data_IF_417339176049
#
_entry.id   IF_417339176049
#
_cell.length_a   1.000
_cell.length_b   1.000
_cell.length_c   1.000
_cell.angle_alpha   90.00
_cell.angle_beta   90.00
_cell.angle_gamma   90.00
#
_symmetry.space_group_name_H-M   'P 1'
#
loop_
_entity.id
_entity.type
_entity.pdbx_description
1 polymer ?
#
# COMPACT_ATOMS: atom_id res chain seq x y z
N UNK A 1 -15.08 15.78 -13.86
CA UNK A 1 -14.13 14.85 -13.03
C UNK A 1 -12.69 15.54 -13.74
N UNK A 2 -12.19 15.68 -14.91
CA UNK A 2 -10.76 16.17 -15.26
C UNK A 2 -11.07 17.70 -15.00
N UNK A 3 -12.18 18.48 -14.98
CA UNK A 3 -11.95 19.84 -14.58
C UNK A 3 -12.07 20.27 -13.05
N UNK A 4 -12.33 18.99 -12.05
CA UNK A 4 -12.14 19.13 -10.78
C UNK A 4 -10.55 18.93 -10.10
N UNK A 5 -10.20 18.04 -11.00
CA UNK A 5 -8.59 17.54 -10.87
C UNK A 5 -7.46 19.21 -11.24
N UNK A 6 -7.87 19.83 -12.88
CA UNK A 6 -7.64 21.07 -12.54
C UNK A 6 -7.64 21.97 -11.96
N UNK A 7 -8.55 21.98 -11.70
CA UNK A 7 -8.88 23.27 -10.79
C UNK A 7 -8.03 23.10 -9.71
N UNK A 8 -8.25 21.86 -8.88
CA UNK A 8 -7.19 21.70 -7.67
C UNK A 8 -5.67 21.98 -7.90
N UNK A 9 -5.34 21.69 -9.49
CA UNK A 9 -3.63 21.66 -9.53
C UNK A 9 -3.37 23.36 -9.81
N UNK A 10 -4.31 24.13 -10.60
CA UNK A 10 -4.36 25.81 -10.73
C UNK A 10 -4.86 26.55 -9.00
N UNK A 11 -5.29 25.90 -7.97
CA UNK A 11 -5.42 26.18 -6.72
C UNK A 11 -4.37 26.33 -6.22
N UNK A 12 -2.83 25.13 -6.53
CA UNK A 12 -1.79 24.63 -5.85
C UNK A 12 -2.93 23.38 -4.84
N UNK A 13 -3.31 23.23 -4.75
CA UNK A 13 -3.85 21.76 -4.23
C UNK A 13 -3.65 20.60 -4.11
N UNK A 14 -3.37 19.14 -3.35
CA UNK A 14 -2.81 18.06 -4.08
C UNK A 14 -4.46 17.31 -4.52
N UNK A 15 -4.12 16.85 -5.66
CA UNK A 15 -5.74 15.99 -6.33
C UNK A 15 -6.93 15.37 -5.30
N UNK A 16 -7.83 15.76 -5.56
CA UNK A 16 -9.27 15.52 -4.69
C UNK A 16 -9.02 13.93 -4.63
N UNK A 17 -8.80 13.19 -3.26
CA UNK A 17 -9.14 11.85 -3.54
C UNK A 17 -10.57 11.09 -3.93
N UNK A 18 -10.47 9.96 -4.38
CA UNK A 18 -11.64 9.31 -4.93
C UNK A 18 -13.01 9.86 -3.59
N UNK A 19 -12.88 9.69 -2.89
CA UNK A 19 -13.76 9.86 -1.73
C UNK A 19 -14.73 11.66 -2.15
N UNK A 20 -13.49 12.73 -2.27
CA UNK A 20 -13.98 13.98 -2.62
C UNK A 20 -14.60 14.14 -3.77
N UNK A 21 -13.82 13.43 -5.31
CA UNK A 21 -14.66 13.56 -6.09
C UNK A 21 -15.77 12.77 -6.60
N UNK A 22 -16.07 11.88 -5.82
CA UNK A 22 -17.58 10.87 -5.39
C UNK A 22 -18.58 11.45 -4.98
N UNK A 23 -18.28 12.69 -4.32
CA UNK A 23 -19.34 13.58 -3.56
C UNK A 23 -18.99 14.73 -4.33
N UNK A 24 -18.38 15.67 -5.12
CA UNK A 24 -18.49 16.15 -5.97
C UNK A 24 -19.32 16.14 -7.46
N UNK A 25 -19.22 14.82 -7.59
CA UNK A 25 -19.33 14.21 -9.05
C UNK A 25 -21.19 13.38 -8.63
N UNK A 26 -21.72 13.57 -7.94
CA UNK A 26 -22.65 12.67 -7.20
C UNK A 26 -22.90 11.74 -7.28
N UNK A 27 -21.43 10.52 -7.55
CA UNK A 27 -21.96 9.21 -7.72
C UNK A 27 -21.15 8.32 -6.30
N UNK A 28 -20.82 7.07 -6.81
CA UNK A 28 -19.79 6.03 -5.90
C UNK A 28 -18.66 6.35 -5.95
N UNK A 29 -17.94 5.82 -4.75
CA UNK A 29 -16.40 6.16 -4.66
C UNK A 29 -15.36 5.12 -5.69
N UNK A 30 -16.34 4.22 -6.09
CA UNK A 30 -16.14 3.17 -7.19
C UNK A 30 -15.82 3.64 -8.34
N UNK A 31 -17.05 4.39 -8.91
CA UNK A 31 -17.24 4.87 -9.79
C UNK A 31 -16.19 6.17 -10.22
N UNK A 32 -15.99 6.99 -8.58
CA UNK A 32 -14.81 7.89 -9.14
C UNK A 32 -13.28 6.93 -9.42
N UNK A 33 -13.49 6.04 -8.59
CA UNK A 33 -12.26 5.24 -8.90
C UNK A 33 -11.98 4.83 -10.69
N UNK A 34 -13.10 4.18 -11.45
CA UNK A 34 -13.25 3.89 -12.02
C UNK A 34 -12.89 4.95 -13.63
N UNK A 35 -13.37 5.96 -13.26
CA UNK A 35 -13.85 6.99 -14.14
C UNK A 35 -12.09 7.96 -14.24
N UNK A 36 -11.61 7.68 -12.66
CA UNK A 36 -9.81 8.18 -13.07
C UNK A 36 -8.56 7.60 -13.66
N UNK A 37 -9.24 5.80 -13.48
CA UNK A 37 -8.75 4.95 -14.21
C UNK A 37 -8.55 5.09 -15.47
N UNK A 38 -9.71 5.31 -16.22
CA UNK A 38 -10.15 5.63 -17.60
C UNK A 38 -9.48 6.72 -18.50
N UNK A 39 -9.94 7.97 -17.36
CA UNK A 39 -9.15 8.91 -18.06
C UNK A 39 -7.63 8.56 -17.97
N UNK A 40 -7.00 8.22 -17.26
CA UNK A 40 -5.43 8.21 -17.40
C UNK A 40 -4.95 6.40 -18.75
N UNK A 41 -6.01 5.79 -19.16
CA UNK A 41 -5.87 4.68 -20.03
C UNK A 41 -6.28 5.61 -21.57
N UNK A 42 -7.18 6.23 -21.25
CA UNK A 42 -7.52 7.40 -22.31
C UNK A 42 -6.11 8.58 -22.67
N UNK A 43 -5.25 8.61 -21.67
CA UNK A 43 -4.16 9.72 -21.81
C UNK A 43 -4.52 11.05 -22.06
N UNK A 44 -5.94 10.97 -20.67
CA UNK A 44 -6.38 12.22 -20.70
C UNK A 44 -5.41 13.10 -19.47
N UNK A 45 -5.26 11.97 -18.64
CA UNK A 45 -3.95 12.72 -17.33
C UNK A 45 -3.20 11.43 -16.89
N UNK A 46 -2.30 12.71 -16.66
CA UNK A 46 -0.72 11.90 -16.10
C UNK A 46 -0.60 11.27 -14.80
N UNK A 47 0.16 10.43 -14.07
CA UNK A 47 0.67 10.56 -13.05
C UNK A 47 2.27 10.33 -13.40
N UNK A 48 2.54 11.10 -12.34
CA UNK A 48 3.61 11.61 -12.09
C UNK A 48 4.48 11.54 -10.83
N UNK A 49 5.56 11.48 -10.88
CA UNK A 49 6.56 11.09 -9.06
C UNK A 49 7.25 12.53 -8.76
N UNK A 50 6.34 12.78 -7.63
CA UNK A 50 7.63 14.07 -6.99
C UNK A 50 7.86 13.30 -5.60
N UNK A 51 9.59 13.30 -6.18
CA UNK A 51 10.05 12.27 -4.82
C UNK A 51 9.49 11.38 -4.35
N UNK A 52 8.72 10.65 -3.05
CA UNK A 52 7.93 9.80 -2.76
C UNK A 52 6.75 9.66 -3.06
N UNK A 53 6.36 10.56 -3.67
CA UNK A 53 4.87 10.61 -3.49
C UNK A 53 4.32 10.72 -5.35
N UNK A 54 3.33 10.71 -5.73
CA UNK A 54 2.34 10.97 -7.05
C UNK A 54 1.53 12.08 -6.71
N UNK A 55 1.88 12.68 -8.32
CA UNK A 55 1.19 13.75 -8.59
C UNK A 55 -0.16 13.76 -9.67
N UNK A 56 -0.71 14.35 -9.80
CA UNK A 56 -1.83 13.61 -11.21
C UNK A 56 -1.45 15.44 -12.19
N UNK A 57 -1.34 15.04 -13.24
CA UNK A 57 -0.64 16.32 -14.36
C UNK A 57 -1.28 15.83 -15.68
N UNK A 58 -1.27 17.06 -16.42
CA UNK A 58 -2.25 17.12 -17.62
C UNK A 58 -0.47 16.01 -18.45
N UNK A 59 -0.98 15.89 -19.44
CA UNK A 59 -0.62 15.06 -20.31
C UNK A 59 0.90 15.73 -21.28
N UNK A 60 0.49 16.96 -21.29
CA UNK A 60 1.43 18.06 -21.99
C UNK A 60 2.00 18.95 -20.87
N UNK A 61 2.10 18.74 -19.51
CA UNK A 61 2.45 19.09 -18.43
C UNK A 61 2.24 20.57 -18.31
N UNK A 62 1.15 20.87 -19.00
CA UNK A 62 0.16 22.64 -18.86
C UNK A 62 -0.47 22.83 -17.25
N UNK A 63 -0.95 22.00 -16.50
CA UNK A 63 -1.20 21.89 -14.83
C UNK A 63 -0.59 21.05 -14.43
N UNK A 64 -0.20 20.87 -12.53
CA UNK A 64 0.22 19.43 -12.03
C UNK A 64 -0.34 19.81 -10.85
N UNK A 65 -1.21 18.84 -9.97
CA UNK A 65 -1.69 18.81 -8.27
C UNK A 65 -0.37 18.90 -7.91
N UNK A 66 -0.64 19.60 -6.50
CA UNK A 66 0.64 19.66 -5.26
C UNK A 66 0.33 17.54 -4.70
N UNK A 67 1.85 18.21 -4.24
CA UNK A 67 1.69 16.49 -3.75
C UNK A 67 1.07 16.23 -2.23
N UNK A 68 0.31 15.30 -2.38
CA UNK A 68 -0.54 14.84 -1.02
C UNK A 68 0.09 14.38 -0.18
N UNK A 69 0.29 15.47 1.06
CA UNK A 69 0.46 15.12 2.61
C UNK A 69 0.17 13.86 2.81
N UNK A 70 0.86 12.67 2.45
CA UNK A 70 0.34 11.28 3.85
C UNK A 70 1.06 11.56 5.25
N UNK A 71 0.19 11.48 5.80
CA UNK A 71 0.68 11.00 7.59
C UNK A 71 1.32 10.12 7.70
N UNK A 72 2.38 9.85 7.83
CA UNK A 72 3.27 8.16 7.66
C UNK A 72 2.42 7.32 8.36
N UNK A 73 1.84 6.70 8.03
CA UNK A 73 1.05 5.54 8.84
C UNK A 73 1.93 4.91 9.46
N UNK A 74 2.14 4.51 10.29
CA UNK A 74 2.99 3.75 11.06
C UNK A 74 2.14 2.20 11.36
N UNK A 75 1.38 1.66 10.17
CA UNK A 75 0.73 0.91 10.26
C UNK A 75 1.67 -0.24 10.03
N UNK A 76 2.51 -0.60 11.62
CA UNK A 76 3.27 -2.10 11.43
C UNK A 76 3.97 -2.49 12.17
N UNK A 77 4.31 -1.82 13.74
CA UNK A 77 5.20 -1.61 14.30
C UNK A 77 4.29 -1.84 15.89
N UNK A 78 3.02 -1.39 15.80
CA UNK A 78 1.93 -1.93 16.79
C UNK A 78 2.19 -3.12 16.99
N UNK A 79 2.68 -4.31 18.16
CA UNK A 79 2.59 -5.80 17.94
C UNK A 79 1.47 -6.22 18.03
N UNK A 80 1.06 -7.25 17.02
CA UNK A 80 -0.17 -7.66 17.14
C UNK A 80 -0.35 -9.25 17.88
N UNK A 81 -1.36 -9.41 18.83
CA UNK A 81 -1.43 -10.99 18.76
C UNK A 81 -1.68 -11.70 18.20
N UNK A 82 -0.60 -12.90 17.84
CA UNK A 82 -0.65 -13.91 16.54
C UNK A 82 -0.35 -15.47 17.45
N UNK A 83 -0.60 -16.23 16.88
CA UNK A 83 -0.84 -17.65 17.14
C UNK A 83 0.63 -17.82 16.54
N UNK A 84 1.36 -18.60 17.36
CA UNK A 84 2.42 -19.55 17.35
C UNK A 84 2.52 -20.42 16.29
N UNK A 85 3.28 -20.56 15.44
CA UNK A 85 3.23 -21.15 14.07
C UNK A 85 3.61 -22.68 14.80
N UNK A 86 4.29 -23.24 15.64
CA UNK A 86 4.51 -24.41 16.57
C UNK A 86 3.31 -25.09 17.08
N UNK A 87 3.10 -23.89 18.60
CA UNK A 87 2.44 -24.19 19.80
C UNK A 87 0.97 -23.97 19.55
N UNK A 88 0.90 -22.96 18.56
CA UNK A 88 -0.59 -22.47 18.49
C UNK A 88 -1.20 -21.38 19.18
N UNK A 89 -0.37 -21.22 20.67
CA UNK A 89 -0.29 -20.04 21.87
C UNK A 89 -0.37 -18.85 21.51
N UNK A 90 -1.54 -17.56 21.90
CA UNK A 90 -1.23 -16.60 21.65
C UNK A 90 -0.45 -15.23 22.09
N UNK A 91 0.36 -14.65 21.28
CA UNK A 91 1.60 -14.03 21.84
C UNK A 91 1.92 -12.81 21.05
N UNK A 92 2.43 -12.26 21.81
CA UNK A 92 2.85 -10.54 21.04
C UNK A 92 3.65 -10.95 19.86
N UNK A 93 3.78 -10.36 19.14
CA UNK A 93 4.34 -10.10 17.99
C UNK A 93 5.12 -9.20 17.62
N UNK A 94 6.47 -8.98 17.61
CA UNK A 94 7.11 -7.61 17.08
C UNK A 94 7.35 -6.94 15.85
N UNK A 95 7.04 -8.35 14.61
CA UNK A 95 6.96 -7.94 13.66
C UNK A 95 6.16 -9.16 12.83
N UNK A 96 6.29 -9.07 11.65
CA UNK A 96 6.00 -10.04 10.41
C UNK A 96 7.31 -11.50 10.30
N UNK A 97 8.02 -11.19 10.82
CA UNK A 97 9.23 -12.21 10.92
C UNK A 97 9.09 -12.48 12.74
N UNK A 98 8.69 -12.53 13.28
CA UNK A 98 8.32 -12.63 14.86
C UNK A 98 7.20 -13.43 14.67
N UNK A 99 6.95 -15.03 14.35
CA UNK A 99 6.16 -16.07 14.28
C UNK A 99 6.11 -16.94 15.26
N UNK A 100 6.90 -17.13 16.51
CA UNK A 100 7.04 -17.70 17.10
C UNK A 100 6.84 -17.53 17.96
N UNK A 101 6.41 -17.57 19.31
CA UNK A 101 6.62 -17.61 20.99
C UNK A 101 7.84 -17.57 21.37
N UNK A 102 8.28 -17.07 22.45
CA UNK A 102 9.93 -17.24 22.97
C UNK A 102 9.81 -18.66 23.17
N UNK A 103 9.12 -19.07 24.17
CA UNK A 103 9.64 -20.50 24.43
C UNK A 103 9.22 -21.68 22.96
N UNK A 104 8.79 -21.79 22.16
CA UNK A 104 8.77 -22.59 20.64
C UNK A 104 10.46 -21.40 19.80
N UNK A 105 10.57 -20.25 20.08
CA UNK A 105 12.03 -19.79 19.06
C UNK A 105 13.07 -20.64 20.31
N UNK A 106 13.42 -20.47 21.48
CA UNK A 106 13.96 -20.90 21.83
C UNK A 106 14.70 -22.46 21.57
N UNK A 107 13.84 -23.05 21.59
CA UNK A 107 13.94 -24.55 21.44
C UNK A 107 14.24 -24.74 19.65
N UNK A 108 13.92 -24.08 18.92
CA UNK A 108 14.15 -24.04 17.21
C UNK A 108 15.41 -23.17 17.57
N UNK A 109 16.05 -22.68 18.07
CA UNK A 109 17.95 -22.49 18.34
C UNK A 109 18.61 -23.67 18.37
N UNK A 110 17.92 -24.18 19.70
CA UNK A 110 18.72 -25.36 19.98
C UNK A 110 18.39 -26.74 19.04
N UNK A 111 17.86 -27.10 18.24
CA UNK A 111 17.38 -27.94 17.33
C UNK A 111 18.51 -28.00 16.28
N UNK A 112 19.56 -27.26 16.18
CA UNK A 112 20.39 -26.60 15.12
C UNK A 112 21.00 -27.66 14.04
N UNK A 113 20.85 -29.01 14.43
CA UNK A 113 21.35 -30.42 14.17
C UNK A 113 20.62 -30.79 12.28
N UNK A 114 21.17 -29.77 11.67
CA UNK A 114 20.93 -30.21 10.22
C UNK A 114 21.79 -31.32 9.87
N UNK A 115 20.77 -32.80 9.87
CA UNK A 115 20.94 -33.81 8.98
C UNK A 115 20.44 -33.10 7.51
N UNK A 116 21.08 -33.40 6.40
CA UNK A 116 20.96 -33.48 5.14
C UNK A 116 20.46 -35.17 4.81
N UNK A 117 19.10 -34.91 4.46
CA UNK A 117 17.96 -36.05 4.13
C UNK A 117 18.32 -35.97 2.88
N UNK A 118 19.83 -37.02 1.99
CA UNK A 118 19.68 -37.01 1.07
C UNK A 118 18.59 -37.81 0.02
N UNK A 119 18.80 -37.44 -1.48
CA UNK A 119 18.33 -38.30 -2.69
C UNK A 119 16.83 -38.58 -2.41
N UNK A 120 16.24 -38.38 -3.61
CA UNK A 120 16.34 -38.85 -5.11
C UNK A 120 15.45 -37.81 -5.76
N UNK A 121 15.86 -37.49 -7.47
CA UNK A 121 15.31 -36.95 -8.67
C UNK A 121 14.96 -38.18 -9.42
N UNK A 122 13.72 -38.50 -9.14
CA UNK A 122 13.15 -39.27 -10.65
C UNK A 122 13.26 -38.51 -11.87
N UNK A 123 13.70 -39.06 -12.97
CA UNK A 123 13.76 -38.79 -14.13
C UNK A 123 12.30 -38.38 -14.44
#
# INVERSE_FOLDING_TARGET
MIELIRAAALAGRPCPSNADLAADLGCERNVAQILVRHARALGLIALRSDGPRRVIAAPDDSWVTAAAEHPKTRRGAAGRMRACLRCRASFHSEGPHHRLCDPCRRRAEDDGEFRVIGARVRA
#
